data_IF_267895172242
#
_entry.id   IF_267895172242
#
_cell.length_a   1.000
_cell.length_b   1.000
_cell.length_c   1.000
_cell.angle_alpha   90.00
_cell.angle_beta   90.00
_cell.angle_gamma   90.00
#
_symmetry.space_group_name_H-M   'P 1'
#
loop_
_entity.id
_entity.type
_entity.pdbx_description
1 polymer ?
#
# COMPACT_ATOMS: atom_id res chain seq x y z
N UNK A 1 -21.94 7.52 -10.76
CA UNK A 1 -20.37 7.87 -11.03
C UNK A 1 -20.04 7.06 -9.84
N UNK A 2 -18.65 6.22 -9.64
CA UNK A 2 -18.07 5.80 -8.34
C UNK A 2 -17.50 7.23 -7.57
N UNK A 3 -17.65 7.00 -6.34
CA UNK A 3 -16.70 7.84 -5.71
C UNK A 3 -15.38 7.44 -5.50
N UNK A 4 -14.67 8.28 -5.65
CA UNK A 4 -12.82 7.77 -5.48
C UNK A 4 -12.82 7.02 -3.70
N UNK A 5 -12.51 5.79 -3.56
CA UNK A 5 -12.37 4.93 -2.57
C UNK A 5 -10.68 4.55 -2.43
N UNK A 6 -10.67 4.40 -1.25
CA UNK A 6 -9.08 4.42 -1.22
C UNK A 6 -9.21 2.75 -0.20
N UNK A 7 -8.49 1.75 -0.46
CA UNK A 7 -8.74 0.77 0.25
C UNK A 7 -7.22 0.56 1.17
N UNK A 8 -7.11 0.20 2.25
CA UNK A 8 -5.33 0.43 2.75
C UNK A 8 -5.13 -1.02 3.53
N UNK A 9 -5.02 -1.76 3.29
CA UNK A 9 -4.59 -2.93 3.76
C UNK A 9 -3.30 -2.90 4.83
N UNK A 10 -3.10 -3.21 6.03
CA UNK A 10 -1.64 -3.00 6.31
C UNK A 10 -1.68 -4.84 7.20
N UNK A 11 -0.51 -5.09 6.83
CA UNK A 11 -0.17 -6.60 6.79
C UNK A 11 0.91 -6.50 7.80
N UNK A 12 0.89 -7.37 9.30
CA UNK A 12 2.16 -7.89 9.92
C UNK A 12 3.13 -9.03 9.10
N UNK A 13 2.52 -9.49 7.84
CA UNK A 13 3.48 -10.56 6.64
C UNK A 13 3.90 -9.90 5.68
N UNK A 14 4.89 -10.60 5.08
CA UNK A 14 5.09 -10.77 3.96
C UNK A 14 3.88 -11.12 3.22
N UNK A 15 3.67 -11.12 1.70
CA UNK A 15 2.79 -11.59 0.67
C UNK A 15 3.13 -11.41 -0.45
N UNK A 16 3.30 -9.93 -0.71
CA UNK A 16 3.56 -9.98 -2.39
C UNK A 16 5.09 -10.24 -2.80
N UNK A 17 5.52 -10.46 -3.77
CA UNK A 17 6.74 -11.21 -4.40
C UNK A 17 7.24 -10.15 -4.97
N UNK A 18 7.79 -9.16 -4.06
CA UNK A 18 8.43 -7.87 -4.10
C UNK A 18 9.38 -7.59 -2.64
N UNK A 19 10.42 -6.64 -2.83
CA UNK A 19 10.53 -5.89 -1.56
C UNK A 19 10.24 -4.61 -1.36
N UNK A 20 8.82 -4.26 -1.74
CA UNK A 20 8.29 -2.70 -1.64
C UNK A 20 7.78 -2.73 -0.04
N UNK A 21 7.57 -1.99 0.76
CA UNK A 21 7.20 -1.74 1.67
C UNK A 21 5.45 -1.57 1.76
N UNK A 22 5.00 -0.47 -0.02
CA UNK A 22 4.46 -0.27 0.04
C UNK A 22 3.79 -0.36 -1.61
N UNK A 23 2.51 -0.95 -1.80
CA UNK A 23 2.17 -1.62 -3.05
C UNK A 23 0.85 -0.72 -3.70
N UNK A 24 0.51 -0.44 -4.76
CA UNK A 24 -0.73 0.35 -4.89
C UNK A 24 -1.49 -0.56 -6.78
N UNK A 25 -2.29 -0.90 -6.30
CA UNK A 25 -3.20 -1.67 -7.65
C UNK A 25 -3.93 -1.20 -8.03
N UNK A 26 -4.47 -1.06 -8.95
CA UNK A 26 -6.24 -0.29 -9.71
C UNK A 26 -6.29 -1.50 -10.29
N UNK A 27 -7.85 -1.16 -10.09
CA UNK A 27 -8.46 -2.40 -11.12
C UNK A 27 -8.73 -2.44 -12.42
N UNK A 28 -8.56 -3.41 -13.12
CA UNK A 28 -8.62 -3.65 -14.65
C UNK A 28 -9.95 -5.09 -14.07
N UNK A 29 -10.46 -4.63 -15.74
CA UNK A 29 -11.49 -5.58 -16.31
C UNK A 29 -10.46 -6.74 -16.98
N UNK A 30 -10.08 -8.05 -16.38
CA UNK A 30 -8.97 -9.34 -16.33
C UNK A 30 -8.90 -9.38 -17.92
N UNK A 31 -9.97 -9.63 -18.83
CA UNK A 31 -10.13 -9.87 -20.33
C UNK A 31 -9.43 -9.25 -21.11
N UNK A 32 -10.03 -7.78 -20.72
CA UNK A 32 -9.70 -6.11 -22.05
C UNK A 32 -8.42 -5.65 -21.78
N UNK A 33 -8.07 -5.39 -20.18
CA UNK A 33 -7.38 -4.92 -18.95
C UNK A 33 -8.13 -3.59 -19.18
N UNK A 34 -9.44 -3.12 -19.41
CA UNK A 34 -9.80 -1.74 -19.20
C UNK A 34 -9.82 -1.33 -17.82
N UNK A 35 -9.64 -0.22 -17.51
CA UNK A 35 -9.74 0.23 -15.91
C UNK A 35 -10.54 -0.08 -15.50
N UNK A 36 -11.02 -0.22 -14.43
CA UNK A 36 -12.81 0.05 -13.86
C UNK A 36 -12.53 1.80 -13.07
N UNK A 37 -12.46 2.75 -13.45
CA UNK A 37 -12.35 3.80 -13.58
C UNK A 37 -10.97 4.23 -12.55
N UNK A 38 -10.54 5.71 -12.26
CA UNK A 38 -9.15 5.98 -11.51
C UNK A 38 -10.11 6.14 -10.08
N UNK A 39 -10.94 5.90 -9.71
CA UNK A 39 -11.91 5.80 -8.62
C UNK A 39 -11.56 5.25 -7.86
N UNK A 40 -11.28 4.01 -7.88
CA UNK A 40 -10.32 2.81 -6.98
C UNK A 40 -9.51 2.21 -6.55
N UNK A 41 -8.43 2.85 -5.56
CA UNK A 41 -7.03 1.82 -5.34
C UNK A 41 -7.09 0.96 -3.82
N UNK A 42 -6.31 0.31 -4.49
CA UNK A 42 -5.84 -0.74 -3.28
C UNK A 42 -4.44 -0.54 -3.13
N UNK A 43 -4.15 -0.22 -1.40
CA UNK A 43 -2.26 0.06 -1.24
C UNK A 43 -2.70 -1.38 -0.39
N UNK A 44 -1.38 -1.62 -0.38
CA UNK A 44 -0.83 -3.06 0.63
C UNK A 44 0.20 -2.45 1.49
N UNK A 45 0.23 -2.83 2.24
CA UNK A 45 1.57 -1.70 3.53
C UNK A 45 2.12 -3.23 4.44
N UNK A 46 3.22 -3.57 4.17
CA UNK A 46 3.50 -4.83 4.41
C UNK A 46 4.88 -4.20 6.03
N UNK A 47 4.35 -4.16 6.78
CA UNK A 47 5.24 -3.73 8.09
C UNK A 47 6.61 -4.84 8.03
N UNK A 48 6.54 -5.82 7.45
CA UNK A 48 8.42 -6.60 7.55
C UNK A 48 8.97 -5.85 6.85
N UNK A 49 8.57 -5.19 5.51
CA UNK A 49 9.35 -4.62 4.61
C UNK A 49 9.62 -3.20 5.18
N UNK A 50 9.50 -2.60 6.37
CA UNK A 50 9.33 -1.26 6.40
C UNK A 50 10.94 -0.96 6.66
N UNK A 51 11.43 -1.79 7.18
CA UNK A 51 12.51 -1.94 8.08
C UNK A 51 13.95 -1.56 7.26
N UNK A 52 13.83 -1.96 6.26
CA UNK A 52 14.70 -0.84 4.74
C UNK A 52 14.68 0.45 4.68
N UNK A 53 13.14 1.23 5.49
CA UNK A 53 13.05 2.65 5.26
C UNK A 53 13.01 3.48 6.37
N UNK A 54 13.17 2.50 7.12
CA UNK A 54 13.61 3.34 8.66
C UNK A 54 14.74 4.64 8.44
N UNK A 55 14.30 5.34 8.49
CA UNK A 55 15.04 6.75 8.61
C UNK A 55 15.41 6.25 10.24
N UNK A 56 17.02 6.27 10.79
CA UNK A 56 17.47 6.35 11.93
C UNK A 56 16.26 7.30 12.29
N UNK A 57 15.66 6.57 14.13
CA UNK A 57 14.85 7.28 14.59
C UNK A 57 15.84 7.92 15.77
N UNK A 58 16.15 9.41 15.14
CA UNK A 58 16.35 10.24 15.80
C UNK A 58 15.81 10.72 17.17
N UNK A 59 16.63 10.37 18.45
CA UNK A 59 16.00 9.86 19.97
C UNK A 59 14.81 11.21 19.92
N UNK A 60 14.13 11.58 19.56
CA UNK A 60 12.91 12.69 19.87
C UNK A 60 11.79 11.73 19.55
N UNK A 61 11.61 11.15 20.53
CA UNK A 61 9.88 10.68 20.97
C UNK A 61 9.62 11.44 21.64
N UNK A 62 7.98 11.37 20.94
CA UNK A 62 6.97 12.54 21.51
C UNK A 62 7.15 12.17 23.14
N UNK A 63 7.73 13.11 23.75
CA UNK A 63 7.31 13.01 25.41
C UNK A 63 5.64 14.22 25.32
N UNK A 64 4.92 13.32 26.05
CA UNK A 64 3.80 14.08 26.51
C UNK A 64 3.99 14.64 28.47
#
# INVERSE_FOLDING_TARGET
>A
MLKKCVTINILNYSFLPNNQYHNVFHLREDRSGIPLVDDMELHFLELPKLDDHAAPVESGGLVN
#
